data_IF_298113453880
#
_entry.id   IF_298113453880
#
_cell.length_a   1.000
_cell.length_b   1.000
_cell.length_c   1.000
_cell.angle_alpha   90.00
_cell.angle_beta   90.00
_cell.angle_gamma   90.00
#
_symmetry.space_group_name_H-M   'P 1'
#
loop_
_entity.id
_entity.type
_entity.pdbx_description
1 polymer ?
#
# COMPACT_ATOMS: atom_id res chain seq x y z
N UNK A 1 48.20 25.76 9.98
CA UNK A 1 48.24 25.50 8.28
C UNK A 1 47.50 24.21 8.11
N UNK A 2 46.00 24.58 7.39
CA UNK A 2 45.41 23.41 6.51
C UNK A 2 44.99 22.05 7.76
N UNK A 3 43.74 22.37 8.36
CA UNK A 3 42.49 21.45 8.62
C UNK A 3 42.29 20.89 7.38
N UNK A 4 41.56 19.49 7.44
CA UNK A 4 41.32 18.29 6.25
C UNK A 4 39.91 18.63 6.81
N UNK A 5 38.93 18.68 5.49
CA UNK A 5 37.36 19.46 6.41
C UNK A 5 36.96 17.96 5.43
N UNK A 6 36.40 17.11 5.97
CA UNK A 6 35.32 15.68 5.46
C UNK A 6 34.53 16.86 4.46
N UNK A 7 34.57 17.06 3.32
CA UNK A 7 33.20 17.14 2.57
C UNK A 7 31.76 15.80 2.95
N UNK A 8 30.84 16.06 3.79
CA UNK A 8 29.67 15.64 3.73
C UNK A 8 28.92 15.65 2.42
N UNK A 9 29.11 14.27 1.63
CA UNK A 9 27.89 14.39 0.43
C UNK A 9 26.59 14.42 0.96
N UNK A 10 25.69 15.30 1.08
CA UNK A 10 24.87 15.30 1.24
C UNK A 10 24.18 14.95 0.35
N UNK A 11 23.53 13.65 0.58
CA UNK A 11 22.54 12.77 -0.41
C UNK A 11 21.37 14.06 -0.76
N UNK A 12 21.11 14.23 -1.74
CA UNK A 12 19.72 15.21 -2.11
C UNK A 12 18.84 14.32 -2.36
N UNK A 13 17.92 14.10 -0.93
CA UNK A 13 16.53 13.51 -1.07
C UNK A 13 15.28 14.24 -1.65
N UNK A 14 15.10 14.24 -2.62
CA UNK A 14 14.25 14.14 -3.20
C UNK A 14 12.82 14.53 -2.64
N UNK A 15 12.71 15.55 -1.84
CA UNK A 15 11.47 15.66 -1.30
C UNK A 15 10.48 14.63 -2.09
N UNK A 16 9.68 13.84 -1.18
CA UNK A 16 8.39 13.54 -1.77
C UNK A 16 7.34 14.66 -2.35
N UNK A 17 6.76 14.84 -3.43
CA UNK A 17 5.61 15.79 -3.80
C UNK A 17 4.45 16.05 -2.59
N UNK A 18 4.29 17.39 -2.33
CA UNK A 18 3.24 17.69 -0.82
C UNK A 18 1.69 16.66 -0.63
N UNK A 19 1.27 16.70 -1.57
CA UNK A 19 0.09 16.12 -2.35
C UNK A 19 -0.11 14.53 -1.42
N UNK A 20 1.76 13.40 -1.36
CA UNK A 20 1.80 12.27 -0.93
C UNK A 20 1.87 12.82 0.24
N UNK A 21 2.68 13.55 0.47
CA UNK A 21 3.06 13.66 1.96
C UNK A 21 2.06 13.63 2.77
N UNK A 22 1.03 14.75 2.52
CA UNK A 22 -0.32 15.13 3.32
C UNK A 22 -1.39 14.02 3.12
N UNK A 23 -1.35 12.94 2.11
CA UNK A 23 -1.63 11.92 2.12
C UNK A 23 -1.17 10.56 3.10
N UNK A 24 -0.14 10.42 2.91
CA UNK A 24 0.58 9.49 3.84
C UNK A 24 0.15 9.87 4.95
N UNK A 25 0.53 11.32 5.81
CA UNK A 25 0.24 11.83 6.91
C UNK A 25 -0.93 11.66 7.60
N UNK A 26 -2.28 11.66 6.26
CA UNK A 26 -3.47 11.07 6.84
C UNK A 26 -3.58 10.04 7.20
N UNK A 27 -3.28 8.86 6.43
CA UNK A 27 -3.40 7.77 6.85
C UNK A 27 -2.25 7.42 7.79
N UNK A 28 -1.47 7.79 8.11
CA UNK A 28 -0.76 7.66 9.49
C UNK A 28 -1.38 7.98 10.67
N UNK A 29 -1.93 9.27 10.45
CA UNK A 29 -2.33 9.41 11.51
C UNK A 29 -4.16 8.43 12.02
N UNK A 30 -4.67 8.38 10.87
CA UNK A 30 -5.89 7.36 11.14
C UNK A 30 -5.20 5.88 11.73
N UNK A 31 -3.88 5.32 11.13
CA UNK A 31 -3.51 4.31 11.56
C UNK A 31 -3.12 4.25 13.45
N UNK A 32 -2.41 5.13 13.55
CA UNK A 32 -2.12 5.80 14.99
C UNK A 32 -3.81 5.89 15.93
N UNK A 33 -4.91 5.40 15.72
CA UNK A 33 -5.70 5.67 16.84
C UNK A 33 -6.04 4.67 17.75
N UNK A 34 -6.37 5.05 18.78
CA UNK A 34 -5.84 3.70 19.64
C UNK A 34 -7.28 2.80 19.93
N UNK A 35 -8.39 3.58 19.15
CA UNK A 35 -9.27 2.33 19.19
C UNK A 35 -9.75 1.55 17.69
N UNK A 36 -9.77 2.78 16.52
CA UNK A 36 -9.87 2.21 15.37
C UNK A 36 -8.36 1.98 14.41
N UNK A 37 -7.60 2.64 15.12
CA UNK A 37 -5.96 2.21 14.30
C UNK A 37 -5.83 1.14 13.89
N UNK A 38 -4.42 0.77 13.43
CA UNK A 38 -3.94 -0.05 13.27
C UNK A 38 -3.34 -1.33 14.01
N UNK A 39 -3.43 -1.25 15.18
CA UNK A 39 -3.46 -2.39 16.43
C UNK A 39 -4.69 -2.85 16.27
N UNK A 40 -6.08 -2.16 16.43
CA UNK A 40 -7.08 -2.60 16.24
C UNK A 40 -7.12 -3.95 14.96
N UNK A 41 -7.26 -2.74 13.82
CA UNK A 41 -7.05 -3.91 12.54
C UNK A 41 -6.22 -4.88 12.46
N UNK A 42 -4.92 -5.46 13.25
CA UNK A 42 -4.47 -5.94 13.56
C UNK A 42 -4.72 -7.47 14.37
N UNK A 43 -5.36 -7.03 15.07
CA UNK A 43 -6.02 -8.18 16.41
C UNK A 43 -7.33 -8.51 15.55
N UNK A 44 -8.17 -7.86 15.31
CA UNK A 44 -9.48 -8.03 14.36
C UNK A 44 -8.60 -9.35 13.11
N UNK A 45 -7.51 -9.37 12.14
CA UNK A 45 -7.21 -9.77 11.16
C UNK A 45 -6.50 -10.99 11.51
N UNK A 46 -5.56 -10.81 12.72
CA UNK A 46 -5.23 -12.03 13.22
C UNK A 46 -6.33 -13.15 14.12
N UNK A 47 -7.30 -12.72 14.61
CA UNK A 47 -8.34 -13.53 14.82
C UNK A 47 -9.57 -13.80 14.12
N UNK A 48 -9.21 -13.68 12.51
CA UNK A 48 -9.79 -13.94 11.66
C UNK A 48 -10.73 -13.42 10.81
N UNK A 49 -11.39 -12.37 11.93
CA UNK A 49 -12.74 -11.86 11.67
C UNK A 49 -12.98 -10.31 11.88
N UNK A 50 -12.27 -9.55 10.56
CA UNK A 50 -12.63 -7.82 10.78
C UNK A 50 -14.23 -7.73 11.56
N UNK A 51 -13.93 -6.86 12.30
CA UNK A 51 -15.11 -6.05 13.00
C UNK A 51 -15.57 -4.46 12.89
N UNK A 52 -14.48 -3.84 12.61
CA UNK A 52 -14.77 -2.23 12.54
C UNK A 52 -14.38 -1.45 11.20
N UNK A 53 -14.09 -0.14 11.53
CA UNK A 53 -14.05 0.64 10.41
C UNK A 53 -12.94 1.39 10.01
N UNK A 54 -12.01 0.11 9.43
CA UNK A 54 -10.60 0.87 9.14
C UNK A 54 -10.16 0.31 7.95
N UNK A 55 -11.01 -0.44 6.81
CA UNK A 55 -10.39 -0.75 5.75
C UNK A 55 -10.05 0.55 4.97
N UNK A 56 -9.91 1.85 5.13
CA UNK A 56 -9.89 2.99 3.88
C UNK A 56 -8.42 3.46 3.92
N UNK A 57 -7.88 3.26 5.75
CA UNK A 57 -6.33 3.77 5.85
C UNK A 57 -5.49 2.30 6.16
N UNK A 58 -5.98 1.35 5.74
CA UNK A 58 -5.04 -0.08 6.18
C UNK A 58 -4.69 -0.54 4.51
N UNK A 59 -6.26 -0.68 4.32
CA UNK A 59 -5.98 -1.04 2.27
C UNK A 59 -6.45 -0.04 1.35
N UNK A 60 -6.41 0.75 1.35
CA UNK A 60 -6.61 1.59 0.15
C UNK A 60 -7.19 1.62 -1.06
N UNK A 61 -7.88 1.87 -1.77
CA UNK A 61 -8.27 1.65 -3.22
C UNK A 61 -7.92 2.77 -3.87
N UNK A 62 -7.62 3.09 -5.08
CA UNK A 62 -7.24 3.82 -6.12
C UNK A 62 -8.63 4.74 -6.14
N UNK A 63 -8.61 5.84 -6.53
CA UNK A 63 -9.95 6.77 -6.67
C UNK A 63 -10.64 6.95 -7.67
N UNK A 64 -9.59 6.27 -8.73
CA UNK A 64 -10.38 6.46 -10.13
C UNK A 64 -11.01 4.77 -9.74
N UNK A 65 -10.73 4.01 -9.00
CA UNK A 65 -11.06 2.20 -9.16
C UNK A 65 -12.57 1.93 -8.22
N UNK A 66 -12.75 3.26 -7.42
CA UNK A 66 -14.07 2.60 -6.18
C UNK A 66 -14.39 4.38 -5.63
N UNK A 67 -15.42 4.29 -5.84
CA UNK A 67 -16.07 5.54 -4.98
C UNK A 67 -16.43 5.14 -3.63
N UNK A 68 -15.84 5.89 -2.63
CA UNK A 68 -15.96 5.15 -1.01
C UNK A 68 -16.52 6.35 -0.19
N UNK A 69 -16.73 5.93 0.82
CA UNK A 69 -17.18 7.15 1.98
C UNK A 69 -16.38 7.72 3.11
N UNK A 70 -15.15 7.32 2.29
CA UNK A 70 -14.01 7.79 3.58
C UNK A 70 -13.18 8.16 2.29
N UNK A 71 -13.42 9.42 1.37
CA UNK A 71 -12.91 10.20 0.40
C UNK A 71 -11.37 10.17 0.06
N UNK A 72 -11.03 10.76 1.93
CA UNK A 72 -9.89 11.48 2.27
C UNK A 72 -8.75 10.40 2.06
N UNK A 73 -9.36 9.28 1.97
CA UNK A 73 -8.28 8.16 2.26
C UNK A 73 -8.17 7.15 0.84
N UNK A 74 -8.80 7.33 0.00
CA UNK A 74 -8.22 7.22 -1.04
C UNK A 74 -7.21 7.10 -2.17
N UNK A 75 -6.63 6.61 -2.33
CA UNK A 75 -5.14 6.49 -3.15
C UNK A 75 -4.83 7.58 -4.25
N UNK A 76 -4.05 8.58 -4.23
CA UNK A 76 -4.76 9.71 -5.23
C UNK A 76 -4.05 9.53 -6.09
N UNK A 77 -2.66 8.51 -6.43
CA UNK A 77 -2.47 7.95 -7.97
C UNK A 77 -1.39 7.07 -7.19
N UNK A 78 -0.65 6.09 -8.29
CA UNK A 78 0.09 4.63 -8.40
C UNK A 78 1.73 4.91 -7.67
N UNK A 79 1.87 6.45 -7.45
CA UNK A 79 3.09 6.28 -6.93
C UNK A 79 3.05 6.75 -5.31
N UNK A 80 1.85 6.80 -4.98
CA UNK A 80 1.34 7.35 -3.92
C UNK A 80 1.59 5.43 -3.21
N UNK A 81 1.06 5.02 -3.30
CA UNK A 81 1.43 3.50 -3.06
C UNK A 81 3.13 2.78 -3.28
N UNK A 82 3.38 3.22 -4.25
CA UNK A 82 5.05 3.30 -3.84
C UNK A 82 5.62 3.67 -2.73
N UNK A 83 5.50 5.09 -2.79
CA UNK A 83 5.66 6.05 -1.51
C UNK A 83 5.56 5.08 0.24
N UNK A 84 3.94 5.06 0.16
CA UNK A 84 3.12 4.07 1.44
C UNK A 84 4.48 2.73 1.24
N UNK A 85 4.67 2.08 0.50
CA UNK A 85 5.24 1.00 1.13
C UNK A 85 6.81 1.22 1.25
N UNK A 86 7.14 2.30 0.51
CA UNK A 86 8.85 2.94 1.22
C UNK A 86 8.91 3.50 2.19
N UNK A 87 7.51 4.08 3.00
CA UNK A 87 7.23 4.86 4.16
C UNK A 87 7.90 3.47 5.62
N UNK A 88 8.98 4.26 6.48
CA UNK A 88 9.26 3.06 7.22
C UNK A 88 7.74 2.41 8.30
N UNK A 89 6.97 3.58 8.70
CA UNK A 89 5.86 3.15 9.27
C UNK A 89 4.43 1.96 8.33
N UNK A 90 4.14 3.07 7.89
CA UNK A 90 3.15 2.40 7.05
C UNK A 90 3.45 1.03 6.28
N UNK A 91 4.57 1.11 5.32
CA UNK A 91 4.70 0.01 4.76
C UNK A 91 5.31 -1.39 5.74
N UNK A 92 6.14 -0.97 6.69
CA UNK A 92 5.92 -2.29 7.79
C UNK A 92 4.67 -2.94 8.43
N UNK A 93 3.68 -1.84 8.15
CA UNK A 93 2.41 -2.19 9.04
C UNK A 93 1.39 -2.94 8.11
N UNK A 94 1.87 -2.54 7.10
CA UNK A 94 1.03 -3.15 5.87
C UNK A 94 1.27 -4.05 5.45
N UNK A 95 2.36 -4.42 5.49
CA UNK A 95 3.32 -6.26 4.98
C UNK A 95 2.62 -7.25 6.54
N UNK A 96 2.75 -6.96 7.55
CA UNK A 96 2.52 -7.33 8.82
C UNK A 96 1.00 -7.70 8.36
N UNK A 97 0.04 -6.88 8.41
CA UNK A 97 -1.36 -6.96 8.48
C UNK A 97 -1.94 -7.97 7.17
N UNK A 98 -1.47 -7.53 5.89
CA UNK A 98 -1.16 -8.61 4.82
C UNK A 98 -0.99 -9.72 5.22
N UNK A 99 -0.06 -10.32 5.87
CA UNK A 99 0.85 -11.16 5.78
C UNK A 99 -0.51 -12.15 6.79
N UNK A 100 -0.94 -11.26 7.96
CA UNK A 100 -2.13 -12.24 9.03
C UNK A 100 -3.10 -12.44 8.11
N UNK A 101 -3.91 -11.57 7.44
CA UNK A 101 -4.61 -12.07 6.51
C UNK A 101 -4.24 -13.25 5.93
N UNK A 102 -3.38 -13.80 5.27
CA UNK A 102 -2.85 -14.45 4.44
C UNK A 102 -2.97 -15.94 4.98
N UNK A 103 -2.20 -15.63 6.28
CA UNK A 103 -2.01 -16.47 6.96
C UNK A 103 -3.87 -17.25 7.44
N UNK A 104 -4.78 -16.68 7.57
CA UNK A 104 -5.60 -16.82 7.84
C UNK A 104 -6.64 -17.57 6.53
N UNK A 105 -6.36 -17.18 5.77
CA UNK A 105 -6.54 -18.13 4.00
C UNK A 105 -6.14 -19.03 4.35
N UNK A 106 -5.12 -19.46 4.39
CA UNK A 106 -4.16 -20.40 4.39
C UNK A 106 -4.50 -21.51 5.36
N UNK A 107 -5.13 -20.90 6.75
CA UNK A 107 -5.92 -21.58 7.16
C UNK A 107 -6.96 -22.88 6.68
N UNK A 108 -7.77 -21.99 5.88
CA UNK A 108 -8.84 -22.43 4.98
C UNK A 108 -9.99 -21.69 5.51
N UNK A 109 -9.98 -20.31 6.35
CA UNK A 109 -10.81 -19.42 6.34
C UNK A 109 -11.09 -18.79 5.01
N UNK A 110 -12.46 -18.79 5.20
CA UNK A 110 -13.29 -17.90 3.50
C UNK A 110 -13.10 -16.70 3.80
N UNK A 111 -12.00 -15.65 2.89
CA UNK A 111 -12.37 -14.44 2.55
C UNK A 111 -13.27 -13.46 3.02
N UNK A 112 -14.77 -13.42 2.68
CA UNK A 112 -15.94 -13.10 3.34
C UNK A 112 -15.65 -12.91 5.00
N UNK A 113 -15.77 -14.50 5.24
CA UNK A 113 -15.06 -14.23 7.26
C UNK A 113 -13.69 -13.27 7.74
N UNK A 114 -13.05 -13.35 6.82
CA UNK A 114 -11.73 -12.60 7.71
C UNK A 114 -11.93 -11.17 7.68
N UNK A 115 -12.65 -10.77 5.96
CA UNK A 115 -12.87 -9.17 6.07
C UNK A 115 -14.25 -8.97 6.40
N UNK A 116 -15.32 -10.03 6.88
CA UNK A 116 -16.70 -9.41 7.04
C UNK A 116 -17.23 -9.12 6.04
N UNK A 117 -16.90 -9.02 4.97
CA UNK A 117 -17.83 -8.65 4.19
C UNK A 117 -17.61 -8.86 2.24
N UNK A 118 -18.46 -9.38 1.40
CA UNK A 118 -18.00 -9.12 0.29
C UNK A 118 -17.22 -7.74 -0.44
N UNK A 119 -17.32 -6.52 0.23
CA UNK A 119 -17.11 -5.42 -0.64
C UNK A 119 -15.96 -5.12 0.47
N UNK A 120 -15.78 -5.82 1.14
CA UNK A 120 -13.97 -5.38 2.32
C UNK A 120 -12.90 -6.70 1.43
N UNK A 121 -13.62 -7.81 0.95
CA UNK A 121 -12.57 -8.40 0.43
C UNK A 121 -11.97 -7.86 -0.71
N UNK A 122 -13.46 -7.18 -1.56
CA UNK A 122 -12.94 -6.72 -2.86
C UNK A 122 -12.00 -5.34 -2.83
N UNK A 123 -11.56 -4.49 -1.60
CA UNK A 123 -11.12 -3.43 -1.54
C UNK A 123 -9.83 -4.03 -0.84
N UNK A 124 -9.57 -5.73 -0.43
CA UNK A 124 -8.91 -6.08 -0.03
C UNK A 124 -7.61 -6.28 -1.61
N UNK A 125 -8.60 -7.04 -2.52
CA UNK A 125 -8.04 -7.48 -4.08
C UNK A 125 -7.84 -6.08 -4.66
N UNK A 126 -8.44 -4.79 -4.81
CA UNK A 126 -8.28 -4.38 -5.40
C UNK A 126 -6.68 -3.27 -5.05
N UNK A 127 -6.81 -3.00 -3.26
CA UNK A 127 -5.13 -2.68 -2.71
C UNK A 127 -4.23 -3.24 -2.96
N UNK A 128 -4.00 -4.92 -2.93
CA UNK A 128 -2.75 -5.38 -3.09
C UNK A 128 -2.73 -5.43 -5.08
N UNK A 129 -4.00 -5.60 -5.63
CA UNK A 129 -3.38 -5.30 -6.99
C UNK A 129 -2.56 -4.31 -7.15
N UNK A 130 -3.00 -2.95 -7.07
CA UNK A 130 -2.10 -1.59 -7.03
C UNK A 130 -0.85 -1.73 -6.43
N UNK A 131 -0.92 -2.52 -5.30
CA UNK A 131 0.50 -2.71 -4.35
C UNK A 131 1.58 -3.30 -4.99
N UNK A 132 0.98 -4.42 -5.47
CA UNK A 132 2.15 -5.39 -6.28
C UNK A 132 2.41 -4.73 -7.05
N UNK A 133 1.70 -3.84 -8.92
CA UNK A 133 2.20 -3.32 -9.63
C UNK A 133 2.97 -1.68 -9.11
N UNK A 134 2.68 -1.37 -8.18
CA UNK A 134 3.30 -0.09 -7.57
C UNK A 134 4.97 -0.58 -6.91
N UNK A 135 4.98 -1.72 -6.45
CA UNK A 135 6.21 -2.32 -6.09
C UNK A 135 7.45 -2.89 -7.62
N UNK A 136 6.41 -4.01 -8.22
CA UNK A 136 6.93 -4.19 -9.26
C UNK A 136 7.97 -3.38 -10.74
N UNK A 137 6.95 -2.44 -10.75
CA UNK A 137 6.77 -1.30 -11.66
C UNK A 137 8.01 -0.32 -11.46
N UNK A 138 8.06 0.02 -9.98
CA UNK A 138 9.47 1.14 -8.99
C UNK A 138 10.89 0.78 -9.60
N UNK A 139 11.27 1.46 -9.73
CA UNK A 139 12.95 1.82 -10.11
C UNK A 139 13.68 0.69 -8.93
N UNK A 140 13.51 0.80 -7.65
CA UNK A 140 13.44 0.72 -6.60
C UNK A 140 13.26 -0.61 -6.19
N UNK A 141 12.41 -1.73 -7.12
CA UNK A 141 11.71 -2.46 -6.82
C UNK A 141 12.55 -3.49 -6.13
N UNK A 142 14.17 -3.37 -6.43
CA UNK A 142 14.66 -4.71 -5.50
C UNK A 142 14.86 -4.34 -3.56
N UNK A 143 14.54 -2.88 -3.69
CA UNK A 143 14.84 -2.34 -2.27
C UNK A 143 13.77 -3.36 -1.50
N UNK A 144 14.59 -3.75 0.31
CA UNK A 144 13.64 -4.57 0.72
C UNK A 144 12.42 -4.59 0.75
N UNK A 145 11.85 -3.18 1.25
CA UNK A 145 10.19 -2.86 1.66
C UNK A 145 9.44 -3.25 0.10
N UNK A 146 9.91 -2.44 -0.93
CA UNK A 146 9.41 -2.81 -1.79
C UNK A 146 9.27 -4.40 -2.19
N UNK A 147 10.33 -4.85 -2.14
CA UNK A 147 10.41 -6.33 -2.39
C UNK A 147 9.08 -7.51 -1.33
N UNK A 148 9.73 -7.10 0.10
CA UNK A 148 8.82 -8.15 0.62
C UNK A 148 7.23 -7.33 1.04
N UNK A 149 6.65 -6.52 0.56
CA UNK A 149 5.00 -6.25 -0.08
C UNK A 149 4.74 -6.20 -0.92
N UNK A 150 5.40 -6.46 -2.18
CA UNK A 150 5.28 -7.37 -3.65
C UNK A 150 5.11 -8.67 -3.42
N UNK A 151 5.85 -9.09 -2.28
CA UNK A 151 5.63 -10.55 -2.30
C UNK A 151 4.56 -10.78 -1.21
N UNK A 152 3.98 -10.11 -0.55
CA UNK A 152 2.91 -10.49 0.27
C UNK A 152 1.63 -10.06 -0.64
N UNK A 153 1.96 -8.92 -1.52
CA UNK A 153 0.39 -8.99 -2.14
C UNK A 153 -0.17 -10.09 -3.07
N UNK A 154 1.41 -10.37 -3.81
CA UNK A 154 1.12 -11.38 -4.83
C UNK A 154 0.57 -13.08 -3.95
N UNK A 155 1.17 -12.75 -2.97
CA UNK A 155 0.92 -14.03 -1.84
C UNK A 155 -0.60 -13.68 -1.52
N UNK A 156 -1.33 -12.48 -1.06
CA UNK A 156 -2.57 -12.52 -0.55
C UNK A 156 -3.47 -12.61 -2.26
N UNK A 157 -3.01 -12.13 -3.49
CA UNK A 157 -3.86 -12.66 -4.90
C UNK A 157 -3.84 -13.91 -4.76
N UNK A 158 -2.71 -14.55 -4.75
CA UNK A 158 -2.64 -16.22 -4.83
C UNK A 158 -4.23 -16.70 -4.14
N UNK A 159 -4.02 -16.27 -2.73
CA UNK A 159 -4.32 -17.44 -1.64
C UNK A 159 -6.58 -16.37 -1.68
N UNK A 160 -6.68 -15.37 -2.65
CA UNK A 160 -7.96 -15.25 -3.27
C UNK A 160 -8.14 -15.68 -4.04
N UNK A 161 -7.54 -16.55 -4.37
CA UNK A 161 -7.60 -17.15 -5.99
C UNK A 161 -8.48 -16.88 -6.69
N UNK A 162 -8.03 -15.39 -7.28
CA UNK A 162 -8.68 -14.16 -7.76
C UNK A 162 -7.62 -13.85 -9.06
N UNK A 163 -7.81 -13.63 -10.35
CA UNK A 163 -6.94 -12.95 -10.95
C UNK A 163 -6.92 -11.10 -10.76
N UNK A 164 -5.44 -10.62 -10.79
CA UNK A 164 -5.82 -9.43 -10.46
C UNK A 164 -6.84 -8.33 -10.51
N UNK A 165 -7.16 -7.40 -10.07
CA UNK A 165 -8.37 -6.89 -10.19
C UNK A 165 -8.41 -5.92 -11.56
N UNK A 166 -8.76 -6.19 -12.29
CA UNK A 166 -8.92 -5.52 -13.77
C UNK A 166 -9.18 -4.13 -13.46
N UNK A 167 -9.93 -3.62 -13.36
CA UNK A 167 -9.77 -1.92 -13.49
C UNK A 167 -8.70 -1.03 -12.59
N UNK A 168 -7.78 -1.80 -11.39
CA UNK A 168 -7.00 -1.71 -10.54
C UNK A 168 -5.25 -1.78 -11.23
N UNK A 169 -5.44 -2.58 -12.00
CA UNK A 169 -4.58 -3.10 -13.11
C UNK A 169 -4.45 -2.08 -14.46
N UNK A 170 -5.43 -1.93 -14.66
CA UNK A 170 -5.49 -0.78 -15.84
C UNK A 170 -4.94 0.75 -15.35
N UNK A 171 -5.50 1.35 -14.34
CA UNK A 171 -5.42 2.25 -13.32
C UNK A 171 -3.90 2.18 -13.51
N UNK A 172 -3.13 1.13 -12.76
CA UNK A 172 -2.21 1.43 -12.04
C UNK A 172 -0.92 1.44 -13.36
N UNK A 173 -1.27 0.27 -14.31
CA UNK A 173 -0.32 0.41 -15.62
C UNK A 173 -0.08 1.71 -16.24
N UNK A 174 -1.30 2.40 -16.39
CA UNK A 174 -1.52 4.07 -17.19
C UNK A 174 -0.96 5.13 -16.84
N UNK A 175 -0.68 5.00 -15.17
CA UNK A 175 -0.55 6.67 -14.71
C UNK A 175 1.47 5.65 -14.60
N UNK A 176 1.86 4.53 -14.53
CA UNK A 176 3.38 4.14 -14.75
C UNK A 176 3.96 4.36 -15.85
N UNK A 177 2.95 4.34 -17.08
CA UNK A 177 3.56 4.36 -18.60
C UNK A 177 3.75 5.81 -18.60
N UNK A 178 2.50 6.92 -18.11
CA UNK A 178 2.88 8.15 -18.30
C UNK A 178 3.48 8.38 -17.78
N UNK A 179 3.88 8.12 -16.26
CA UNK A 179 5.48 8.82 -15.22
C UNK A 179 6.56 8.50 -16.45
N UNK A 180 6.69 7.01 -16.67
CA UNK A 180 7.69 7.08 -17.49
C UNK A 180 8.33 7.52 -18.75
N UNK A 181 7.00 7.98 -19.39
CA UNK A 181 6.89 8.54 -20.81
C UNK A 181 7.44 10.67 -20.47
N UNK A 182 6.96 10.89 -19.37
CA UNK A 182 7.05 12.17 -19.02
C UNK A 182 8.80 12.15 -18.37
N UNK A 183 9.54 11.20 -17.44
CA UNK A 183 11.06 11.22 -17.42
C UNK A 183 11.90 10.93 -18.73
N UNK A 184 11.31 10.30 -19.71
CA UNK A 184 12.14 10.17 -20.84
C UNK A 184 12.17 11.40 -21.92
N UNK A 185 11.52 12.04 -21.53
CA UNK A 185 11.31 13.63 -22.39
C UNK A 185 12.37 14.88 -22.02
N UNK A 186 12.95 15.04 -20.19
CA UNK A 186 13.54 15.68 -19.68
C UNK A 186 15.28 15.10 -19.56
N UNK A 187 15.35 13.87 -20.71
CA UNK A 187 17.05 13.68 -20.55
C UNK A 187 17.56 13.81 -21.57
#
# INVERSE_FOLDING_TARGET
QQGSRARGMKSDKASLPSEISAYLGRCLAAQDNAHTGYNAALREISAGRKSSHWIWYIWPSHHLVRTTSRPQYSLPHTMAAEAWLLHPTLGARFVAITNAACEQLERGAAAQTVFGSEVDVEKFHECCTTFAIAAEQSANRDAPPLAESGAACRRALALLQLPAHEQSTKVAMQEMEMTMLKGSRCS
#
